data_IF_102896344935
#
_entry.id   IF_102896344935
#
_cell.length_a   1.000
_cell.length_b   1.000
_cell.length_c   1.000
_cell.angle_alpha   90.00
_cell.angle_beta   90.00
_cell.angle_gamma   90.00
#
_symmetry.space_group_name_H-M   'P 1'
#
loop_
_entity.id
_entity.type
_entity.pdbx_description
1 polymer ?
#
# COMPACT_ATOMS: atom_id res chain seq x y z
N UNK A 1 -18.71 -16.02 34.70
CA UNK A 1 -18.84 -14.25 34.71
C UNK A 1 -17.51 -14.52 34.99
N UNK A 2 -16.79 -13.67 34.20
CA UNK A 2 -15.38 -12.65 33.45
C UNK A 2 -14.19 -14.01 33.59
N UNK A 3 -13.44 -14.25 32.72
CA UNK A 3 -12.05 -13.87 32.23
C UNK A 3 -12.36 -14.35 30.33
N UNK A 4 -12.55 -13.36 29.58
CA UNK A 4 -11.79 -13.36 28.53
C UNK A 4 -11.00 -11.82 28.12
N UNK A 5 -9.72 -11.78 28.96
CA UNK A 5 -9.37 -10.58 28.86
C UNK A 5 -8.12 -10.86 27.87
N UNK A 6 -7.93 -10.13 27.17
CA UNK A 6 -6.75 -10.05 26.22
C UNK A 6 -6.38 -11.00 25.10
N UNK A 7 -7.37 -10.48 24.32
CA UNK A 7 -6.90 -11.00 22.94
C UNK A 7 -6.88 -9.56 22.39
N UNK A 8 -6.21 -8.33 22.14
CA UNK A 8 -5.22 -7.37 21.40
C UNK A 8 -5.59 -7.89 20.10
N UNK A 9 -6.25 -7.71 19.06
CA UNK A 9 -6.06 -8.24 17.93
C UNK A 9 -4.92 -7.54 17.29
N UNK A 10 -3.78 -8.91 17.49
CA UNK A 10 -2.50 -9.14 17.29
C UNK A 10 -3.29 -8.69 15.35
N UNK A 11 -2.41 -7.17 14.87
CA UNK A 11 -2.65 -6.55 13.38
C UNK A 11 -2.71 -7.46 12.70
N UNK A 12 -3.61 -7.77 11.71
CA UNK A 12 -3.14 -8.92 10.67
C UNK A 12 -1.58 -9.09 9.90
N UNK A 13 -1.10 -7.30 9.48
CA UNK A 13 0.11 -7.29 9.10
C UNK A 13 1.39 -8.12 9.89
N UNK A 14 1.30 -8.29 10.96
CA UNK A 14 2.51 -9.19 11.98
C UNK A 14 2.64 -10.28 11.60
N UNK A 15 1.21 -11.02 11.29
CA UNK A 15 1.27 -12.39 10.80
C UNK A 15 1.33 -13.21 9.52
N UNK A 16 1.23 -12.30 8.50
CA UNK A 16 0.97 -12.27 6.90
C UNK A 16 2.55 -11.77 6.44
N UNK A 17 3.12 -11.83 5.33
CA UNK A 17 3.87 -11.11 4.31
C UNK A 17 2.65 -10.11 3.59
N UNK A 18 2.53 -8.76 4.43
CA UNK A 18 1.61 -7.57 3.37
C UNK A 18 1.92 -6.98 2.45
N UNK A 19 1.17 -7.14 1.65
CA UNK A 19 1.75 -5.98 0.13
C UNK A 19 0.68 -4.36 0.67
N UNK A 20 1.67 -3.78 0.38
CA UNK A 20 1.01 -1.95 0.90
C UNK A 20 0.81 -1.74 -0.58
N UNK A 21 -0.68 -1.53 -1.05
CA UNK A 21 -0.74 -0.83 -1.84
C UNK A 21 -1.07 0.74 -1.70
N UNK A 22 -0.77 1.87 -2.21
CA UNK A 22 -0.71 3.18 -2.68
C UNK A 22 -1.61 3.53 -3.48
N UNK A 23 -2.14 4.00 -3.61
CA UNK A 23 -3.72 4.49 -4.01
C UNK A 23 -3.59 5.89 -4.72
N UNK A 24 -3.41 6.16 -5.79
CA UNK A 24 -3.32 7.50 -6.23
C UNK A 24 -4.64 7.96 -6.96
N UNK A 25 -5.46 7.21 -6.69
CA UNK A 25 -6.79 7.81 -7.00
C UNK A 25 -7.61 7.04 -8.00
N UNK A 26 -7.08 5.78 -8.38
CA UNK A 26 -7.47 5.20 -10.04
C UNK A 26 -8.26 4.36 -9.39
N UNK A 27 -9.46 4.58 -10.43
CA UNK A 27 -11.11 3.71 -10.70
C UNK A 27 -10.51 2.08 -10.55
N UNK A 28 -9.52 1.88 -10.69
CA UNK A 28 -9.76 -0.10 -10.53
C UNK A 28 -8.66 -0.36 -9.53
N UNK A 29 -8.35 0.54 -8.65
CA UNK A 29 -7.19 0.40 -7.54
C UNK A 29 -8.10 -1.08 -6.61
N UNK A 30 -9.04 -0.68 -6.55
CA UNK A 30 -9.72 -1.95 -6.01
C UNK A 30 -9.79 -3.37 -6.50
N UNK A 31 -9.03 -3.55 -7.78
CA UNK A 31 -9.15 -4.44 -8.82
C UNK A 31 -7.83 -5.39 -8.71
N UNK A 32 -6.93 -4.86 -8.11
CA UNK A 32 -5.54 -5.29 -7.60
C UNK A 32 -5.65 -5.72 -6.05
N UNK A 33 -6.56 -5.24 -5.53
CA UNK A 33 -6.78 -5.41 -3.97
C UNK A 33 -7.37 -7.12 -4.20
N UNK A 34 -8.21 -6.84 -4.92
CA UNK A 34 -8.66 -8.22 -5.58
C UNK A 34 -8.50 -9.69 -5.83
N UNK A 35 -7.17 -8.81 -6.90
CA UNK A 35 -6.12 -9.83 -7.36
C UNK A 35 -5.51 -10.37 -6.19
N UNK A 36 -4.65 -9.45 -5.26
CA UNK A 36 -3.90 -9.93 -4.41
C UNK A 36 -4.69 -10.90 -3.40
N UNK A 37 -5.61 -10.55 -2.82
CA UNK A 37 -6.81 -11.52 -2.60
C UNK A 37 -7.43 -13.14 -2.81
N UNK A 38 -7.44 -13.19 -3.89
CA UNK A 38 -7.80 -14.29 -4.94
C UNK A 38 -6.34 -14.95 -5.09
N UNK A 39 -5.17 -14.14 -4.94
CA UNK A 39 -3.92 -15.29 -4.81
C UNK A 39 -3.46 -15.81 -3.34
N UNK A 40 -4.72 -15.08 -2.39
CA UNK A 40 -4.43 -15.31 -1.09
C UNK A 40 -3.31 -14.61 -0.19
N UNK A 41 -2.42 -13.60 -0.64
CA UNK A 41 -2.08 -12.29 -0.62
C UNK A 41 -2.13 -11.89 0.36
N UNK A 42 -2.45 -11.27 1.80
CA UNK A 42 -2.49 -10.49 2.68
C UNK A 42 -2.36 -8.54 1.70
N UNK A 43 -3.19 -8.19 1.80
CA UNK A 43 -2.87 -6.88 1.21
C UNK A 43 -3.79 -5.84 1.82
N UNK A 44 -2.85 -4.84 2.02
CA UNK A 44 -3.54 -3.42 2.80
C UNK A 44 -3.74 -2.40 1.13
N UNK A 45 -4.88 -1.37 1.61
CA UNK A 45 -5.00 -0.16 0.59
C UNK A 45 -4.91 1.15 1.36
N UNK A 46 -3.54 1.70 1.45
CA UNK A 46 -3.56 2.63 1.80
C UNK A 46 -3.50 4.29 0.72
N UNK A 47 -4.10 5.77 1.02
CA UNK A 47 -3.61 7.06 0.07
C UNK A 47 -1.70 6.35 0.26
N UNK A 48 -1.71 7.19 -0.92
CA UNK A 48 -0.18 7.75 -1.85
C UNK A 48 0.14 8.51 -0.72
N UNK A 49 -0.63 9.89 -0.43
CA UNK A 49 -0.24 10.53 0.70
C UNK A 49 0.09 10.11 2.15
N UNK A 50 0.00 8.87 2.37
CA UNK A 50 0.27 8.22 3.73
C UNK A 50 1.97 8.48 3.92
N UNK A 51 2.56 8.77 5.21
CA UNK A 51 3.79 8.45 5.51
C UNK A 51 4.13 6.78 5.72
N UNK A 52 5.44 6.75 5.18
CA UNK A 52 5.99 5.59 5.59
C UNK A 52 6.34 5.28 7.16
N UNK A 53 6.57 6.51 8.29
CA UNK A 53 6.68 6.83 9.41
C UNK A 53 5.45 6.40 10.01
N UNK A 54 4.65 6.41 9.32
CA UNK A 54 3.06 6.16 10.41
C UNK A 54 2.12 4.69 10.05
N UNK A 55 3.23 3.92 9.49
CA UNK A 55 2.76 2.43 9.32
C UNK A 55 3.15 1.82 10.64
N UNK A 56 2.36 0.89 11.25
CA UNK A 56 2.51 -0.17 12.09
C UNK A 56 3.39 -1.02 11.85
N UNK A 57 3.45 -1.68 10.45
CA UNK A 57 4.32 -2.56 9.65
C UNK A 57 5.34 -2.60 8.79
N UNK A 58 6.22 -3.54 8.74
CA UNK A 58 7.17 -3.29 7.43
C UNK A 58 6.32 -4.09 6.34
N UNK A 59 6.03 -3.38 5.39
CA UNK A 59 5.42 -4.26 4.29
C UNK A 59 6.74 -4.97 3.30
N UNK A 60 6.40 -6.05 2.79
CA UNK A 60 7.13 -7.24 1.93
C UNK A 60 7.20 -6.24 0.38
N UNK A 61 6.61 -6.25 0.30
CA UNK A 61 6.00 -5.44 -1.46
C UNK A 61 5.19 -4.14 -1.40
N UNK A 62 5.48 -3.04 -2.04
CA UNK A 62 4.83 -2.22 -2.39
C UNK A 62 3.85 -2.01 -3.86
N UNK A 63 2.92 -1.75 -4.40
CA UNK A 63 2.33 -1.33 -5.61
C UNK A 63 2.01 -0.17 -5.32
N UNK A 64 2.57 0.52 -6.19
CA UNK A 64 1.71 2.18 -6.61
C UNK A 64 0.80 2.02 -7.43
N UNK A 65 -0.47 2.23 -7.19
CA UNK A 65 -1.60 2.44 -8.50
C UNK A 65 -1.38 3.03 -9.11
N UNK A 66 -2.18 3.30 -10.67
CA UNK A 66 -2.68 4.35 -11.15
C UNK A 66 -3.33 5.29 -10.98
N UNK A 67 -3.58 6.44 -11.82
CA UNK A 67 -3.88 7.50 -11.09
C UNK A 67 -4.62 8.46 -12.31
N UNK A 68 -6.08 9.18 -12.67
CA UNK A 68 -6.32 9.92 -12.80
C UNK A 68 -5.33 11.21 -13.77
N UNK A 69 -4.52 11.49 -12.88
CA UNK A 69 -3.93 12.73 -12.78
C UNK A 69 -2.31 12.35 -13.79
N UNK A 70 -1.90 13.41 -14.20
CA UNK A 70 -0.38 13.53 -14.80
C UNK A 70 0.43 13.43 -13.58
N UNK A 71 1.68 13.24 -13.69
CA UNK A 71 3.05 12.50 -12.68
C UNK A 71 3.36 14.71 -13.24
N UNK A 72 3.15 14.91 -14.10
CA UNK A 72 3.53 16.33 -14.22
C UNK A 72 2.79 17.58 -14.35
N UNK A 73 1.83 17.49 -13.12
CA UNK A 73 0.69 18.58 -12.15
C UNK A 73 1.03 18.92 -11.79
N UNK A 74 0.91 20.39 -11.21
CA UNK A 74 1.77 21.26 -9.97
C UNK A 74 1.17 20.22 -8.79
N UNK A 75 -0.23 19.77 -8.94
CA UNK A 75 -0.93 18.82 -7.45
C UNK A 75 -0.92 17.67 -7.67
N UNK A 76 0.18 16.77 -8.19
CA UNK A 76 -0.06 15.44 -8.97
C UNK A 76 0.57 15.30 -7.27
N UNK A 77 -0.08 13.91 -6.95
CA UNK A 77 -0.05 13.13 -5.37
C UNK A 77 1.83 12.39 -5.61
N UNK A 78 2.29 12.74 -4.59
CA UNK A 78 3.25 11.93 -4.77
C UNK A 78 3.25 11.29 -3.63
N UNK A 79 4.20 10.33 -3.82
CA UNK A 79 4.54 9.36 -2.35
C UNK A 79 5.62 9.87 -1.98
N UNK A 80 5.98 9.12 -0.32
CA UNK A 80 6.79 9.50 0.18
C UNK A 80 8.58 8.66 0.22
N UNK A 81 9.28 9.62 -0.10
CA UNK A 81 10.59 9.23 -0.78
C UNK A 81 11.25 8.18 0.25
N UNK A 82 10.75 7.96 1.21
CA UNK A 82 11.25 6.72 2.18
C UNK A 82 10.27 5.44 1.25
N UNK A 83 9.38 5.37 0.49
CA UNK A 83 9.02 4.47 0.26
C UNK A 83 10.03 3.45 -0.85
N UNK A 84 10.86 4.42 -1.69
CA UNK A 84 12.40 3.54 -2.31
C UNK A 84 13.09 3.46 -1.32
N UNK A 85 13.65 3.88 -0.23
CA UNK A 85 14.75 3.71 0.78
C UNK A 85 14.42 1.84 1.63
N UNK A 86 13.25 2.06 1.61
CA UNK A 86 12.71 0.82 2.17
C UNK A 86 13.13 -0.49 2.08
N UNK A 87 13.62 -0.66 1.06
CA UNK A 87 14.79 -1.53 0.46
C UNK A 87 13.28 -2.82 -0.15
N UNK A 88 12.30 -2.45 -0.59
CA UNK A 88 11.59 -3.45 -1.14
C UNK A 88 10.99 -3.51 -2.02
N UNK A 89 10.39 -4.47 -2.80
CA UNK A 89 10.11 -5.02 -3.84
C UNK A 89 8.81 -3.89 -4.78
N UNK A 90 9.06 -2.91 -5.27
CA UNK A 90 8.01 -1.79 -6.16
C UNK A 90 7.47 -2.20 -7.02
N UNK A 91 6.14 -2.33 -7.56
CA UNK A 91 5.69 -3.06 -8.71
C UNK A 91 4.78 -1.27 -9.04
N UNK A 92 5.00 -0.49 -10.06
CA UNK A 92 4.36 0.42 -10.73
C UNK A 92 3.29 0.44 -11.83
N UNK A 93 1.98 0.82 -11.55
CA UNK A 93 1.09 0.39 -12.69
C UNK A 93 0.77 1.99 -13.05
N UNK A 94 0.87 2.23 -14.54
CA UNK A 94 0.60 3.67 -14.72
C UNK A 94 1.10 4.44 -14.43
N UNK A 95 1.02 5.67 -13.68
CA UNK A 95 0.83 6.76 -12.76
C UNK A 95 2.01 6.29 -11.88
N UNK A 96 1.87 5.11 -11.53
CA UNK A 96 2.69 4.70 -10.58
C UNK A 96 4.21 4.86 -10.50
N UNK A 97 4.52 3.39 -12.62
CA UNK A 97 5.32 3.89 -13.19
C UNK A 97 6.00 4.99 -13.53
N UNK A 98 5.10 5.76 -13.89
CA UNK A 98 5.91 7.34 -14.00
C UNK A 98 6.36 7.99 -12.97
N UNK A 99 5.94 7.97 -11.64
CA UNK A 99 6.26 8.20 -10.21
C UNK A 99 8.22 7.48 -9.89
N UNK A 100 7.70 6.33 -10.30
CA UNK A 100 9.40 5.63 -10.18
C UNK A 100 10.10 5.93 -11.17
N UNK A 101 9.97 6.88 -12.77
CA UNK A 101 10.93 7.29 -13.68
C UNK A 101 11.52 8.53 -13.46
#
# INVERSE_FOLDING_TARGET
MASITEMEAEAPHNNFDTILILDFGSQTSHLILRRLCALKVYAEMLPCTTKLADLPFKPKGIVLSGGPLSVYDQGAPHVDPAVFDLGVLILGICYGCQELA
#
